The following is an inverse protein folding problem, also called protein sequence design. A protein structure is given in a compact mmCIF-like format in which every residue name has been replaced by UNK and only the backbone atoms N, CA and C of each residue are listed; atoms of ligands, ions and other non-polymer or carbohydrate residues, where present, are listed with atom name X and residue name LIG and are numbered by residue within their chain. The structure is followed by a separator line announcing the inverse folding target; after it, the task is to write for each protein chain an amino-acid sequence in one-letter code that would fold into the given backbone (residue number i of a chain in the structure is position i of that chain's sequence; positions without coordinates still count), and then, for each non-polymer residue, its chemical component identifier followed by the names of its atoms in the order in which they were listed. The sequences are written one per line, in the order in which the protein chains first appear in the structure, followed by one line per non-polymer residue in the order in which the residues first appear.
data_IF_924915017709
#
_entry.id   IF_924915017709
#
_cell.length_a   1.000
_cell.length_b   1.000
_cell.length_c   1.000
_cell.angle_alpha   90.00
_cell.angle_beta   90.00
_cell.angle_gamma   90.00
#
_symmetry.space_group_name_H-M   'P 1'
#
loop_
_entity.id
_entity.type
_entity.pdbx_description
1 polymer ?
#
# COMPACT_ATOMS: atom_id res chain seq x y z
N UNK A 1 38.68 40.33 -0.66
CA UNK A 1 38.49 40.08 0.89
C UNK A 1 37.08 39.64 0.53
N UNK A 2 37.02 38.32 1.07
CA UNK A 2 35.81 37.45 0.97
C UNK A 2 35.29 37.11 2.81
N UNK A 3 33.82 37.22 2.78
CA UNK A 3 33.24 37.01 4.17
C UNK A 3 32.13 37.59 4.10
N UNK A 4 30.79 36.56 4.23
CA UNK A 4 29.92 35.24 5.00
C UNK A 4 28.98 35.36 3.83
N UNK A 5 28.75 34.16 3.64
CA UNK A 5 27.28 33.60 4.01
C UNK A 5 27.05 32.49 4.64
N UNK A 6 26.15 32.98 5.69
CA UNK A 6 26.24 32.69 6.95
C UNK A 6 24.85 31.37 6.30
N UNK A 7 24.91 29.99 6.59
CA UNK A 7 24.12 29.07 6.68
C UNK A 7 22.68 29.69 7.45
N UNK A 8 21.60 29.15 6.99
CA UNK A 8 20.60 28.74 7.50
C UNK A 8 19.30 28.22 7.14
N UNK A 9 19.96 27.70 5.70
CA UNK A 9 18.41 26.88 5.28
C UNK A 9 18.36 25.22 5.51
N UNK A 10 19.63 24.74 6.10
CA UNK A 10 19.61 23.05 6.54
C UNK A 10 18.54 22.62 7.55
N UNK A 11 18.58 23.56 8.52
CA UNK A 11 17.85 23.63 10.18
C UNK A 11 16.57 23.46 9.73
N UNK A 12 15.74 24.30 8.84
CA UNK A 12 14.66 24.19 8.77
C UNK A 12 13.75 23.38 8.13
N UNK A 13 14.62 22.52 7.02
CA UNK A 13 14.19 22.15 5.83
C UNK A 13 14.13 20.10 6.62
N UNK A 14 15.40 20.32 7.70
CA UNK A 14 15.30 18.84 8.65
C UNK A 14 14.05 18.90 9.35
N UNK A 15 13.98 19.66 10.26
CA UNK A 15 12.97 19.78 10.77
C UNK A 15 11.43 19.49 10.64
N UNK A 16 11.36 20.13 9.73
CA UNK A 16 9.75 20.15 8.35
C UNK A 16 9.59 18.65 8.25
N UNK A 17 10.92 17.98 7.54
CA UNK A 17 10.55 16.52 7.18
C UNK A 17 10.61 15.68 8.48
N UNK A 18 11.28 15.76 9.78
CA UNK A 18 11.09 14.86 10.78
C UNK A 18 9.54 15.17 11.23
N UNK A 19 9.14 16.46 11.31
CA UNK A 19 7.49 16.56 11.54
C UNK A 19 6.39 15.87 10.44
N UNK A 20 7.07 16.07 9.34
CA UNK A 20 6.51 15.35 8.38
C UNK A 20 6.41 13.55 8.35
N UNK A 21 7.64 12.97 8.53
CA UNK A 21 7.88 11.32 8.79
C UNK A 21 6.93 11.42 10.56
N UNK A 22 7.08 11.91 11.59
CA UNK A 22 6.04 11.90 12.37
C UNK A 22 5.16 11.69 12.31
N UNK A 23 4.73 12.61 12.10
CA UNK A 23 3.31 12.50 11.55
C UNK A 23 2.41 11.34 10.36
N UNK A 24 3.21 11.36 9.68
CA UNK A 24 2.75 9.80 8.94
C UNK A 24 3.29 8.66 9.70
N UNK A 25 3.99 8.43 10.48
CA UNK A 25 3.98 7.19 11.22
C UNK A 25 2.61 7.14 12.27
N UNK A 26 2.49 8.35 12.95
CA UNK A 26 1.35 8.78 13.85
C UNK A 26 0.14 8.48 13.02
N UNK A 27 -0.07 8.94 11.88
CA UNK A 27 -1.06 8.08 10.94
C UNK A 27 -1.50 7.01 10.58
N UNK A 28 -0.47 6.38 10.31
CA UNK A 28 -0.43 5.29 9.96
C UNK A 28 -0.91 3.87 10.86
N UNK A 29 -0.15 4.03 12.28
CA UNK A 29 -0.32 3.74 13.87
C UNK A 29 -1.92 3.96 14.15
N UNK A 30 -2.58 5.19 14.11
CA UNK A 30 -3.75 5.42 13.98
C UNK A 30 -4.53 4.50 13.30
N UNK A 31 -4.70 4.71 11.99
CA UNK A 31 -5.71 3.65 11.35
C UNK A 31 -5.28 2.04 11.63
N UNK A 32 -4.66 1.84 11.94
CA UNK A 32 -4.14 0.62 12.16
C UNK A 32 -5.13 -0.25 13.58
N UNK A 33 -4.77 0.69 14.21
CA UNK A 33 -5.47 0.59 15.30
C UNK A 33 -7.06 0.59 15.10
N UNK A 34 -6.95 1.11 14.61
CA UNK A 34 -8.78 1.63 14.05
C UNK A 34 -8.89 0.04 13.69
N UNK A 35 -8.32 -0.16 12.64
CA UNK A 35 -8.87 -1.42 11.73
C UNK A 35 -8.95 -2.16 12.64
N UNK A 36 -8.07 -2.36 13.91
CA UNK A 36 -7.75 -3.92 14.89
C UNK A 36 -9.07 -3.34 16.03
N UNK A 37 -9.52 -2.32 16.07
CA UNK A 37 -10.45 -2.18 17.17
C UNK A 37 -12.02 -2.56 15.89
N UNK A 38 -11.45 -2.04 14.83
CA UNK A 38 -13.11 -2.51 13.73
C UNK A 38 -13.09 -4.25 14.11
N UNK A 39 -12.44 -4.71 13.69
CA UNK A 39 -11.96 -6.13 13.67
C UNK A 39 -12.33 -6.90 15.48
N UNK A 40 -12.05 -6.50 16.08
CA UNK A 40 -12.30 -6.75 17.66
C UNK A 40 -14.21 -6.64 18.12
N UNK A 41 -14.49 -5.77 17.55
CA UNK A 41 -15.78 -5.36 17.64
C UNK A 41 -16.23 -6.20 16.67
N UNK A 42 -16.30 -6.32 15.34
CA UNK A 42 -17.18 -7.05 14.53
C UNK A 42 -16.93 -8.48 14.49
N UNK A 43 -15.66 -9.12 14.96
CA UNK A 43 -15.45 -10.47 14.70
C UNK A 43 -15.84 -11.31 16.42
N UNK A 44 -15.47 -10.26 17.34
CA UNK A 44 -15.28 -10.97 19.00
C UNK A 44 -16.42 -10.43 19.97
N UNK A 45 -17.27 -9.47 19.76
CA UNK A 45 -17.94 -8.70 20.57
C UNK A 45 -19.75 -9.58 20.39
N UNK A 46 -20.12 -10.07 18.98
CA UNK A 46 -21.06 -10.88 18.96
C UNK A 46 -20.69 -12.08 19.65
N UNK A 47 -19.83 -13.02 19.39
CA UNK A 47 -19.34 -14.20 20.09
C UNK A 47 -19.45 -14.53 21.84
N UNK A 48 -18.87 -12.64 22.11
CA UNK A 48 -18.79 -12.93 23.30
C UNK A 48 -20.37 -12.52 23.98
N UNK A 49 -21.27 -11.71 23.57
CA UNK A 49 -22.79 -11.72 23.76
C UNK A 49 -23.21 -12.99 23.67
N UNK A 50 -23.28 -13.39 22.63
CA UNK A 50 -23.84 -14.92 22.39
C UNK A 50 -23.33 -16.02 23.67
N UNK A 51 -22.19 -16.03 23.96
CA UNK A 51 -21.73 -16.78 25.25
C UNK A 51 -22.12 -16.36 26.56
N UNK A 52 -22.72 -14.99 26.61
CA UNK A 52 -23.15 -14.60 28.10
C UNK A 52 -24.63 -14.63 27.87
N UNK A 53 -25.16 -14.56 26.91
CA UNK A 53 -26.62 -14.67 26.70
C UNK A 53 -27.65 -16.19 26.41
N UNK A 54 -26.66 -16.96 26.52
CA UNK A 54 -26.49 -18.73 26.90
C UNK A 54 -27.20 -18.66 28.03
N UNK A 55 -26.92 -17.71 29.27
CA UNK A 55 -27.18 -17.85 30.74
C UNK A 55 -28.47 -17.38 30.54
N UNK A 56 -29.14 -16.62 29.83
CA UNK A 56 -30.07 -15.62 30.60
C UNK A 56 -31.50 -15.09 29.00
N UNK A 57 -32.66 -15.15 29.90
CA UNK A 57 -33.83 -14.77 28.83
C UNK A 57 -33.99 -13.43 28.00
N UNK A 58 -32.91 -12.67 28.34
CA UNK A 58 -32.74 -11.03 27.63
C UNK A 58 -32.34 -11.25 26.58
N UNK A 59 -32.53 -12.40 25.81
CA UNK A 59 -31.51 -12.56 24.19
C UNK A 59 -32.17 -11.88 23.39
N UNK A 60 -33.38 -11.56 23.03
CA UNK A 60 -33.77 -10.80 21.74
C UNK A 60 -33.54 -9.26 21.36
N UNK A 61 -34.17 -8.74 22.86
CA UNK A 61 -33.81 -7.37 22.53
C UNK A 61 -32.48 -6.54 22.80
N UNK A 62 -31.42 -7.15 23.39
CA UNK A 62 -30.26 -7.22 23.89
C UNK A 62 -29.01 -7.90 22.17
N UNK A 63 -29.52 -8.92 21.46
CA UNK A 63 -29.37 -9.31 20.17
C UNK A 63 -29.38 -7.97 19.51
N UNK A 64 -30.65 -7.45 19.45
CA UNK A 64 -30.65 -6.24 18.14
C UNK A 64 -30.56 -4.91 18.40
N UNK A 65 -30.26 -4.69 19.78
CA UNK A 65 -29.00 -3.46 20.17
C UNK A 65 -28.00 -3.85 20.18
N UNK A 66 -27.20 -5.02 20.16
CA UNK A 66 -25.88 -5.51 19.82
C UNK A 66 -25.80 -5.24 18.09
N UNK A 67 -27.17 -5.84 17.59
CA UNK A 67 -26.34 -5.49 15.93
C UNK A 67 -27.10 -4.10 15.50
N UNK A 68 -27.98 -2.95 15.78
CA UNK A 68 -27.89 -1.52 15.72
C UNK A 68 -26.14 -0.88 15.76
N UNK A 69 -25.89 -1.47 17.40
CA UNK A 69 -24.25 -0.88 17.80
C UNK A 69 -23.65 -1.10 16.58
N UNK A 70 -23.65 -2.19 15.97
CA UNK A 70 -22.54 -2.82 15.24
C UNK A 70 -22.56 -1.87 13.82
N UNK A 71 -24.13 -2.22 13.35
CA UNK A 71 -23.94 -1.39 12.19
C UNK A 71 -23.32 0.23 12.64
N UNK A 72 -23.86 1.04 13.02
CA UNK A 72 -23.78 2.17 13.74
C UNK A 72 -22.37 2.51 13.62
N UNK A 73 -21.32 1.64 14.55
CA UNK A 73 -19.87 1.76 13.96
C UNK A 73 -19.41 1.25 12.76
N UNK A 74 -20.15 0.50 12.40
CA UNK A 74 -19.22 0.43 10.75
C UNK A 74 -19.75 1.39 9.88
N UNK A 75 -20.36 1.95 9.68
CA UNK A 75 -20.94 3.52 9.20
C UNK A 75 -20.05 4.46 9.76
N UNK A 76 -19.21 4.59 10.99
CA UNK A 76 -18.40 5.25 11.88
C UNK A 76 -17.01 4.87 11.17
N UNK A 77 -16.86 3.85 10.89
CA UNK A 77 -15.12 3.08 10.37
C UNK A 77 -15.27 3.41 9.37
N UNK A 78 -15.93 3.20 8.06
CA UNK A 78 -16.07 3.10 6.89
C UNK A 78 -15.80 5.14 6.60
N UNK A 79 -16.67 5.86 7.33
CA UNK A 79 -16.59 7.37 7.29
C UNK A 79 -14.90 7.48 7.86
N UNK A 80 -14.41 7.08 8.72
CA UNK A 80 -12.79 7.36 9.30
C UNK A 80 -12.00 6.83 8.12
N UNK A 81 -12.18 5.92 7.49
CA UNK A 81 -11.28 5.31 6.38
C UNK A 81 -11.15 6.26 4.73
N UNK A 82 -13.00 6.47 4.67
CA UNK A 82 -13.08 7.34 3.87
C UNK A 82 -12.36 8.65 4.17
N UNK A 83 -12.44 9.06 5.03
CA UNK A 83 -11.08 10.70 5.96
C UNK A 83 -10.08 10.51 5.72
N UNK A 84 -9.83 8.95 6.01
CA UNK A 84 -7.98 8.66 5.70
C UNK A 84 -7.78 9.16 4.28
N UNK A 85 -8.47 8.93 3.65
CA UNK A 85 -8.52 8.51 2.06
C UNK A 85 -8.39 9.92 1.66
N UNK A 86 -9.05 11.12 2.17
CA UNK A 86 -9.58 12.69 1.45
C UNK A 86 -8.36 13.40 2.44
N UNK A 87 -7.98 13.16 3.82
CA UNK A 87 -7.18 13.92 5.08
C UNK A 87 -5.57 13.11 4.28
N UNK A 88 -5.04 12.45 3.57
CA UNK A 88 -4.19 12.44 2.62
C UNK A 88 -4.51 13.43 1.75
N UNK A 89 -4.32 14.73 2.12
CA UNK A 89 -3.40 15.51 1.32
C UNK A 89 -2.16 15.60 0.91
N UNK A 90 -1.63 15.15 0.07
CA UNK A 90 -1.98 14.73 -1.47
C UNK A 90 -1.21 14.68 -2.27
N UNK A 91 0.21 15.34 -1.67
CA UNK A 91 1.73 15.55 -2.88
C UNK A 91 2.15 14.20 -2.59
N UNK A 92 2.07 13.35 -1.71
CA UNK A 92 3.30 12.59 -1.03
C UNK A 92 2.48 11.21 -1.53
N UNK A 93 1.34 11.20 -1.80
CA UNK A 93 0.51 10.11 -2.34
C UNK A 93 0.20 9.84 -4.11
N UNK A 94 0.04 11.24 -4.43
CA UNK A 94 0.18 11.52 -5.73
C UNK A 94 1.43 11.59 -6.20
N UNK A 95 2.61 12.20 -5.24
CA UNK A 95 4.01 11.77 -5.96
C UNK A 95 4.61 10.36 -6.06
N UNK A 96 4.25 9.80 -5.27
CA UNK A 96 4.22 8.37 -5.72
C UNK A 96 3.46 7.71 -6.76
N UNK A 97 2.46 7.94 -6.79
CA UNK A 97 0.95 7.74 -8.35
C UNK A 97 1.75 8.26 -9.21
N UNK A 98 2.38 9.18 -9.26
CA UNK A 98 2.94 10.14 -10.80
C UNK A 98 4.14 8.96 -10.83
N UNK A 99 5.26 8.57 -9.70
CA UNK A 99 6.32 8.48 -10.28
C UNK A 99 6.03 6.79 -10.42
N UNK A 100 5.10 6.06 -10.02
CA UNK A 100 4.77 4.73 -10.44
C UNK A 100 3.88 4.59 -12.03
N UNK A 101 3.04 6.00 -12.19
CA UNK A 101 3.27 6.16 -13.49
C UNK A 101 3.82 6.42 -14.27
N UNK A 102 4.81 7.25 -13.74
CA UNK A 102 5.75 7.67 -15.59
C UNK A 102 7.31 6.12 -15.28
N UNK A 103 6.74 5.36 -13.94
CA UNK A 103 7.43 3.94 -14.51
C UNK A 103 7.05 3.43 -14.92
N UNK A 104 5.56 3.05 -15.55
CA UNK A 104 4.66 2.21 -15.69
C UNK A 104 4.86 2.58 -17.37
N UNK A 105 5.06 3.64 -18.22
CA UNK A 105 4.70 4.46 -18.67
C UNK A 105 6.42 4.15 -19.70
N UNK A 106 6.66 3.92 -19.15
CA UNK A 106 8.68 3.53 -19.29
C UNK A 106 8.41 2.71 -19.81
N UNK A 107 8.24 1.54 -18.68
CA UNK A 107 8.35 0.22 -19.17
C UNK A 107 7.05 -0.51 -20.34
N UNK A 108 5.80 -0.08 -20.56
CA UNK A 108 5.06 0.01 -21.60
C UNK A 108 6.11 0.50 -23.25
N UNK A 109 6.48 1.44 -22.89
CA UNK A 109 7.25 2.13 -23.83
C UNK A 109 8.63 1.09 -24.13
N UNK A 110 9.03 0.69 -23.34
CA UNK A 110 10.26 -0.39 -23.35
C UNK A 110 9.80 -1.67 -24.41
N UNK A 111 8.78 -2.03 -23.75
CA UNK A 111 7.91 -3.49 -23.74
C UNK A 111 7.29 -3.06 -25.01
N UNK A 112 7.25 -2.13 -25.77
CA UNK A 112 5.99 -1.78 -27.13
C UNK A 112 7.18 -1.22 -28.03
N UNK A 113 8.39 -2.08 -28.63
CA UNK A 113 8.99 -1.74 -29.68
C UNK A 113 8.10 -1.58 -31.32
N UNK A 114 8.42 -0.25 -31.83
CA UNK A 114 8.17 -0.04 -33.30
C UNK A 114 8.54 -1.07 -34.18
N UNK A 115 9.77 -1.27 -34.07
CA UNK A 115 10.29 -2.60 -35.08
C UNK A 115 10.82 -3.51 -33.86
N UNK A 116 10.24 -4.76 -34.54
CA UNK A 116 10.62 -5.68 -33.28
C UNK A 116 11.95 -6.32 -34.02
N UNK A 117 12.17 -6.54 -35.10
CA UNK A 117 13.21 -6.82 -35.72
C UNK A 117 14.75 -6.22 -35.46
N UNK A 118 14.29 -4.67 -35.23
CA UNK A 118 15.85 -3.72 -35.28
C UNK A 118 16.17 -3.79 -33.77
N UNK A 119 15.35 -4.49 -32.60
CA UNK A 119 15.11 -4.16 -31.08
C UNK A 119 16.07 -5.51 -30.26
N UNK A 120 16.43 -4.77 -29.28
CA UNK A 120 17.71 -5.66 -28.33
C UNK A 120 16.67 -6.23 -27.41
N UNK A 121 16.90 -7.75 -27.22
CA UNK A 121 16.39 -8.34 -26.17
C UNK A 121 17.28 -8.34 -25.15
N UNK A 122 16.33 -9.54 -24.09
CA UNK A 122 16.88 -10.07 -22.89
C UNK A 122 16.00 -11.18 -22.58
N UNK A 123 16.36 -12.16 -22.97
CA UNK A 123 15.34 -13.74 -22.40
C UNK A 123 15.59 -14.32 -20.81
N UNK A 124 14.62 -14.02 -20.53
CA UNK A 124 14.62 -14.76 -18.85
C UNK A 124 13.59 -16.50 -19.24
N UNK A 125 13.99 -17.25 -18.84
CA UNK A 125 13.71 -18.69 -18.97
C UNK A 125 13.03 -18.50 -17.32
N UNK A 126 11.88 -19.58 -17.22
CA UNK A 126 10.79 -19.41 -15.92
C UNK A 126 11.29 -20.55 -15.51
N UNK A 127 12.04 -21.72 -16.66
CA UNK A 127 12.20 -23.01 -15.69
C UNK A 127 12.92 -23.21 -14.52
N UNK A 128 12.88 -22.34 -14.00
CA UNK A 128 13.34 -22.56 -12.01
C UNK A 128 12.23 -23.63 -11.21
N UNK A 129 13.30 -24.43 -11.16
CA UNK A 129 13.18 -25.45 -10.05
C UNK A 129 12.62 -25.10 -8.62
N UNK A 130 11.92 -24.55 -8.23
CA UNK A 130 11.02 -23.60 -7.30
C UNK A 130 9.81 -23.26 -6.81
N UNK A 131 9.16 -22.61 -6.08
CA UNK A 131 7.77 -22.30 -5.90
C UNK A 131 7.50 -21.05 -6.70
N UNK A 132 6.32 -20.64 -6.88
CA UNK A 132 5.89 -19.51 -7.67
C UNK A 132 6.72 -18.61 -7.23
N UNK A 133 6.58 -17.96 -5.80
CA UNK A 133 7.34 -17.07 -5.32
C UNK A 133 8.62 -16.73 -5.67
N UNK A 134 9.58 -17.50 -5.92
CA UNK A 134 10.76 -17.74 -6.62
C UNK A 134 10.52 -17.36 -8.00
N UNK A 135 10.01 -18.12 -9.16
CA UNK A 135 9.13 -17.70 -10.31
C UNK A 135 9.46 -15.85 -10.66
N UNK A 136 8.09 -15.44 -9.55
CA UNK A 136 8.21 -14.41 -9.49
C UNK A 136 9.38 -13.14 -9.22
N UNK A 137 9.82 -13.73 -8.30
CA UNK A 137 10.90 -12.99 -8.08
C UNK A 137 11.96 -13.00 -9.31
N UNK A 138 12.29 -13.63 -9.85
CA UNK A 138 13.43 -14.20 -10.94
C UNK A 138 12.57 -13.25 -11.83
N UNK A 139 11.05 -13.43 -12.19
CA UNK A 139 10.97 -12.14 -13.60
C UNK A 139 10.86 -10.92 -13.43
N UNK A 140 10.57 -10.81 -11.87
CA UNK A 140 10.73 -9.11 -11.29
C UNK A 140 12.35 -8.90 -11.64
N UNK A 141 13.72 -9.35 -11.30
CA UNK A 141 14.57 -9.36 -11.56
C UNK A 141 14.85 -9.10 -13.06
N UNK A 142 14.43 -10.21 -13.94
CA UNK A 142 15.01 -9.89 -15.32
C UNK A 142 14.50 -8.74 -15.61
N UNK A 143 12.78 -8.18 -15.23
CA UNK A 143 12.46 -7.15 -15.74
C UNK A 143 13.48 -6.01 -15.20
N UNK A 144 14.13 -5.71 -14.28
CA UNK A 144 14.57 -4.55 -13.35
C UNK A 144 16.38 -4.34 -14.86
N UNK A 145 16.40 -5.58 -14.70
CA UNK A 145 18.10 -5.79 -15.88
C UNK A 145 17.82 -5.30 -17.34
N UNK A 146 16.22 -5.95 -17.81
CA UNK A 146 16.17 -5.13 -19.57
C UNK A 146 15.92 -3.75 -19.14
N UNK A 147 15.05 -3.40 -18.13
CA UNK A 147 15.31 -2.06 -18.04
C UNK A 147 16.23 -0.85 -17.65
N UNK A 148 17.11 -1.33 -16.99
CA UNK A 148 18.54 -0.76 -16.78
C UNK A 148 19.20 -1.02 -18.47
N UNK A 149 19.16 -1.70 -18.97
CA UNK A 149 20.00 -2.23 -20.04
C UNK A 149 18.95 -1.66 -21.48
N UNK A 150 17.78 -1.48 -21.27
CA UNK A 150 17.48 -0.92 -22.27
C UNK A 150 17.06 -1.83 -23.24
N UNK A 151 16.48 -2.97 -23.03
CA UNK A 151 16.21 -4.06 -23.61
C UNK A 151 14.52 -4.63 -23.62
N UNK A 152 14.54 -5.16 -24.39
CA UNK A 152 12.74 -6.09 -24.23
C UNK A 152 13.31 -7.13 -23.45
N UNK A 153 12.15 -7.33 -22.81
CA UNK A 153 11.92 -8.72 -21.70
C UNK A 153 11.45 -9.64 -22.85
N UNK A 154 11.72 -10.67 -22.69
CA UNK A 154 11.09 -11.86 -23.68
C UNK A 154 11.26 -13.12 -22.44
N UNK A 155 9.76 -13.58 -22.10
CA UNK A 155 9.78 -14.43 -21.11
C UNK A 155 9.67 -15.60 -22.04
N UNK A 156 10.41 -17.34 -21.75
CA UNK A 156 10.25 -18.35 -22.07
C UNK A 156 9.71 -18.62 -21.08
N UNK A 157 8.47 -19.42 -21.23
CA UNK A 157 7.60 -20.26 -20.64
C UNK A 157 7.60 -21.70 -21.28
N UNK A 158 8.51 -22.14 -22.31
CA UNK A 158 8.32 -23.09 -22.67
C UNK A 158 9.03 -24.61 -21.32
N UNK A 159 7.82 -25.14 -20.91
CA UNK A 159 7.51 -26.04 -20.40
C UNK A 159 7.62 -27.88 -20.91
#
# INVERSE_FOLDING_TARGET
MALKATANNDSSSNISENLDRKFLVTRRKLMDNIRDIRYYLTSHLPKLVNRLLGFTNASEELDSTVDDFLENLEERFNYMEYLDAISSNDEQIRTMFNLSKAIQKRLQKLNDPKDCNATRYLGCAINLNCGFGCQMHHITYCLIAAYASGRVLIMDSNC
#
